data_IF_989878594155
#
_entry.id   IF_989878594155
#
_cell.length_a   1.000
_cell.length_b   1.000
_cell.length_c   1.000
_cell.angle_alpha   90.00
_cell.angle_beta   90.00
_cell.angle_gamma   90.00
#
_symmetry.space_group_name_H-M   'P 1'
#
loop_
_entity.id
_entity.type
_entity.pdbx_description
1 polymer ?
#
# COMPACT_ATOMS: atom_id res chain seq x y z
N UNK A 1 -14.36 2.62 -8.64
CA UNK A 1 -14.18 3.25 -9.68
C UNK A 1 -14.80 3.00 -11.34
N UNK A 2 -15.73 2.65 -10.95
CA UNK A 2 -16.81 2.12 -12.43
C UNK A 2 -17.62 3.38 -12.85
N UNK A 3 -17.39 4.62 -12.50
CA UNK A 3 -17.89 6.03 -12.44
C UNK A 3 -16.73 6.86 -13.17
N UNK A 4 -15.75 6.56 -13.15
CA UNK A 4 -14.84 7.25 -13.32
C UNK A 4 -13.91 7.03 -15.16
N UNK A 5 -13.54 8.15 -16.00
CA UNK A 5 -13.15 8.06 -17.24
C UNK A 5 -11.70 7.69 -17.19
N UNK A 6 -11.00 7.46 -18.73
CA UNK A 6 -9.82 7.25 -18.58
C UNK A 6 -9.23 8.57 -18.43
N UNK A 7 -9.73 9.80 -19.06
CA UNK A 7 -9.28 10.96 -18.66
C UNK A 7 -8.94 11.30 -17.51
N UNK A 8 -9.68 10.76 -16.58
CA UNK A 8 -9.95 11.04 -15.15
C UNK A 8 -8.85 10.68 -14.61
N UNK A 9 -8.71 9.16 -14.83
CA UNK A 9 -7.62 8.10 -14.53
C UNK A 9 -6.27 8.40 -14.77
N UNK A 10 -5.95 9.01 -16.16
CA UNK A 10 -4.64 9.58 -16.42
C UNK A 10 -4.28 10.61 -16.21
N UNK A 11 -5.32 11.96 -15.27
CA UNK A 11 -4.70 12.65 -14.95
C UNK A 11 -3.91 12.73 -13.32
N UNK A 12 -2.92 13.18 -13.47
CA UNK A 12 -2.37 14.15 -12.41
C UNK A 12 -2.51 14.40 -10.98
N UNK A 13 -2.80 14.21 -9.60
CA UNK A 13 -3.35 15.12 -8.98
C UNK A 13 -2.49 16.38 -8.58
N UNK A 14 -1.55 16.30 -9.28
CA UNK A 14 -0.59 17.76 -9.72
C UNK A 14 0.10 17.50 -10.16
N UNK A 15 0.31 18.91 -10.90
CA UNK A 15 2.02 19.13 -11.99
C UNK A 15 2.70 17.77 -11.47
N UNK A 16 3.60 17.32 -12.16
CA UNK A 16 4.86 15.71 -12.10
C UNK A 16 4.20 15.07 -11.19
N UNK A 17 2.91 14.52 -10.14
CA UNK A 17 2.56 13.93 -9.73
C UNK A 17 2.03 12.67 -10.12
N UNK A 18 2.03 11.70 -9.28
CA UNK A 18 1.02 9.95 -10.15
C UNK A 18 -0.30 10.50 -10.64
N UNK A 19 -0.71 9.89 -11.82
CA UNK A 19 -2.10 9.67 -12.05
C UNK A 19 -2.99 9.01 -10.98
N UNK A 20 -4.14 9.09 -10.96
CA UNK A 20 -5.37 8.52 -10.33
C UNK A 20 -4.92 6.97 -10.43
N UNK A 21 -4.56 6.58 -11.83
CA UNK A 21 -4.43 5.27 -12.39
C UNK A 21 -3.27 4.18 -11.15
N UNK A 22 -2.01 5.49 -11.39
CA UNK A 22 -0.87 5.07 -10.52
C UNK A 22 -1.35 4.87 -9.46
N UNK A 23 -2.02 5.61 -8.68
CA UNK A 23 -2.38 5.35 -7.00
C UNK A 23 -3.49 4.36 -6.81
N UNK A 24 -4.38 4.29 -7.87
CA UNK A 24 -4.90 2.94 -7.34
C UNK A 24 -4.10 1.42 -7.75
N UNK A 25 -2.96 1.55 -8.63
CA UNK A 25 -2.15 0.16 -8.43
C UNK A 25 -0.93 0.25 -7.76
N UNK A 26 -1.02 1.18 -7.08
CA UNK A 26 -0.02 1.68 -6.09
C UNK A 26 -0.04 1.11 -5.28
N UNK A 27 -1.60 1.24 -4.40
CA UNK A 27 -1.98 0.77 -3.02
C UNK A 27 -2.36 -0.36 -2.64
N UNK A 28 -2.39 -1.80 -3.80
CA UNK A 28 -2.04 -2.95 -3.83
C UNK A 28 -0.69 -3.10 -3.42
N UNK A 29 -0.21 -2.73 -4.66
CA UNK A 29 1.60 -2.60 -4.57
C UNK A 29 2.75 -3.16 -3.04
N UNK A 30 2.00 -1.77 -2.05
CA UNK A 30 2.12 -1.22 -1.02
C UNK A 30 2.00 -2.35 -0.01
N UNK A 31 0.68 -2.68 -0.22
CA UNK A 31 -0.15 -3.37 0.80
C UNK A 31 0.30 -4.82 0.79
N UNK A 32 0.98 -5.48 -0.37
CA UNK A 32 1.46 -6.73 -0.46
C UNK A 32 2.43 -7.02 0.13
N UNK A 33 3.46 -5.66 -0.33
CA UNK A 33 4.86 -5.56 0.81
C UNK A 33 4.78 -5.50 2.21
N UNK A 34 3.98 -4.87 2.47
CA UNK A 34 3.98 -4.92 4.12
C UNK A 34 3.23 -5.99 4.79
N UNK A 35 2.16 -6.90 4.17
CA UNK A 35 1.74 -7.91 4.38
C UNK A 35 2.84 -9.00 4.36
N UNK A 36 3.92 -8.99 3.31
CA UNK A 36 4.26 -10.17 3.41
C UNK A 36 5.82 -9.77 4.27
N UNK A 37 5.75 -8.61 4.82
CA UNK A 37 7.01 -8.02 5.77
C UNK A 37 6.22 -8.16 7.17
N UNK A 38 4.86 -8.44 7.70
CA UNK A 38 4.09 -9.41 8.72
C UNK A 38 4.62 -10.18 8.76
N UNK A 39 4.50 -11.30 7.62
CA UNK A 39 4.56 -12.50 8.06
C UNK A 39 6.33 -12.92 8.21
N UNK A 40 7.51 -12.40 7.57
CA UNK A 40 8.36 -12.54 7.72
C UNK A 40 8.67 -12.00 9.24
N UNK A 41 8.24 -11.26 9.76
CA UNK A 41 8.61 -10.91 11.43
C UNK A 41 7.76 -11.88 12.07
N UNK A 42 6.70 -12.53 11.61
CA UNK A 42 6.18 -13.38 12.38
C UNK A 42 6.76 -14.65 12.54
N UNK A 43 7.58 -15.05 11.97
CA UNK A 43 8.19 -16.40 11.02
C UNK A 43 9.72 -16.35 11.34
N UNK A 44 10.02 -15.53 11.47
CA UNK A 44 11.69 -14.97 11.28
C UNK A 44 12.09 -14.38 12.84
N UNK A 45 12.98 -14.52 12.84
CA UNK A 45 13.96 -13.27 14.52
C UNK A 45 14.63 -11.75 13.93
N UNK A 46 13.83 -11.21 13.86
CA UNK A 46 14.09 -10.14 13.58
C UNK A 46 15.05 -9.59 12.42
N UNK A 47 13.93 -9.90 11.55
CA UNK A 47 14.43 -10.02 9.92
C UNK A 47 14.76 -8.84 9.49
N UNK A 48 15.95 -9.05 8.37
CA UNK A 48 15.95 -7.90 7.67
C UNK A 48 14.73 -7.57 6.27
N UNK A 49 13.98 -6.71 6.02
CA UNK A 49 12.80 -7.02 5.17
C UNK A 49 13.96 -6.32 3.47
N UNK A 50 13.24 -6.06 2.85
CA UNK A 50 13.62 -5.88 1.18
C UNK A 50 13.10 -4.38 0.86
N UNK A 51 13.61 -3.55 0.67
CA UNK A 51 13.11 -2.11 0.38
C UNK A 51 13.01 -2.42 -1.03
N UNK A 52 11.62 -1.51 -1.81
CA UNK A 52 11.70 -1.32 -3.19
C UNK A 52 11.25 0.23 -3.00
N UNK A 53 12.00 0.00 -4.94
CA UNK A 53 11.79 1.24 -5.11
C UNK A 53 9.78 1.42 -5.87
N UNK A 54 9.73 2.48 -4.93
CA UNK A 54 7.85 2.61 -5.30
C UNK A 54 7.31 3.41 -6.70
N UNK A 55 8.42 4.34 -6.88
CA UNK A 55 8.41 5.23 -8.42
C UNK A 55 8.64 4.01 -9.46
N UNK A 56 9.44 3.22 -9.76
CA UNK A 56 9.89 2.16 -10.58
C UNK A 56 8.51 0.98 -10.68
N UNK A 57 8.12 0.61 -9.21
CA UNK A 57 6.86 -0.12 -9.62
C UNK A 57 5.24 0.56 -10.11
N UNK A 58 5.62 1.97 -9.55
CA UNK A 58 4.56 2.80 -10.29
C UNK A 58 4.55 2.97 -11.87
N UNK A 59 5.86 2.30 -12.66
CA UNK A 59 6.03 2.78 -13.92
C UNK A 59 5.99 1.35 -14.82
N UNK A 60 5.77 0.31 -13.88
CA UNK A 60 5.70 -1.22 -14.74
C UNK A 60 4.69 -1.21 -15.60
N UNK A 61 4.66 -1.89 -16.83
CA UNK A 61 3.36 -1.85 -17.41
C UNK A 61 1.94 -2.01 -17.42
N UNK A 62 1.67 -2.90 -15.95
CA UNK A 62 0.24 -3.10 -15.74
C UNK A 62 -0.40 -2.14 -14.94
N UNK A 63 0.57 -0.83 -14.37
CA UNK A 63 -0.30 0.16 -13.90
C UNK A 63 -1.30 0.80 -15.14
N UNK A 64 -1.20 0.65 -16.49
CA UNK A 64 -1.97 0.75 -17.44
C UNK A 64 -3.31 0.03 -17.74
N UNK A 65 -3.58 -1.32 -16.83
CA UNK A 65 -4.81 -1.81 -16.83
C UNK A 65 -5.41 -1.35 -16.15
N UNK A 66 -7.02 -2.22 -16.34
CA UNK A 66 -7.86 -1.79 -15.49
C UNK A 66 -7.50 -1.37 -14.11
N UNK A 67 -8.02 -0.56 -13.49
CA UNK A 67 -7.95 -0.32 -11.88
C UNK A 67 -8.68 -1.25 -11.18
N UNK A 68 -9.45 -1.12 -11.57
CA UNK A 68 -10.49 -2.57 -10.76
C UNK A 68 -9.90 -3.82 -10.67
N UNK A 69 -8.60 -4.01 -10.99
CA UNK A 69 -7.93 -5.02 -11.24
C UNK A 69 -7.23 -5.18 -9.72
N UNK A 70 -6.72 -3.80 -9.32
CA UNK A 70 -6.22 -3.60 -8.05
C UNK A 70 -6.73 -3.43 -6.81
N UNK A 71 -8.04 -2.88 -7.08
CA UNK A 71 -8.93 -2.88 -6.30
C UNK A 71 -9.68 -3.95 -6.12
N UNK A 72 -10.01 -4.66 -6.49
CA UNK A 72 -10.18 -6.93 -5.74
C UNK A 72 -9.09 -7.25 -5.24
N UNK A 73 -8.01 -7.04 -5.73
CA UNK A 73 -6.82 -7.44 -5.04
C UNK A 73 -6.93 -6.84 -3.83
N UNK A 74 -6.59 -5.64 -3.66
CA UNK A 74 -6.65 -5.04 -2.64
C UNK A 74 -7.73 -5.27 -1.21
N UNK A 75 -9.41 -5.32 -2.17
CA UNK A 75 -10.14 -5.85 -1.01
C UNK A 75 -9.58 -7.51 -0.30
N UNK A 76 -9.51 -8.41 -1.20
CA UNK A 76 -9.13 -9.84 -1.17
C UNK A 76 -7.89 -9.30 0.15
N UNK A 77 -6.83 -9.07 -0.28
CA UNK A 77 -5.74 -8.44 0.25
C UNK A 77 -6.38 -8.34 1.90
N UNK A 78 -7.43 -7.07 2.04
CA UNK A 78 -7.32 -6.66 3.46
C UNK A 78 -7.88 -7.51 4.38
N UNK A 79 -9.20 -8.79 3.35
CA UNK A 79 -9.36 -9.43 4.27
C UNK A 79 -8.96 -10.32 5.24
N UNK A 80 -7.69 -10.79 3.93
CA UNK A 80 -6.79 -11.82 4.54
C UNK A 80 -6.11 -11.01 5.76
N UNK A 81 -5.19 -9.91 5.40
CA UNK A 81 -4.64 -9.15 6.32
C UNK A 81 -5.19 -8.72 7.66
N UNK A 82 -6.62 -8.67 7.80
CA UNK A 82 -7.59 -8.70 8.69
C UNK A 82 -7.48 -9.68 9.80
N UNK A 83 -7.67 -10.61 9.31
CA UNK A 83 -7.69 -12.43 9.50
C UNK A 83 -6.50 -12.49 10.42
N UNK A 84 -5.38 -12.19 9.91
CA UNK A 84 -3.95 -12.14 10.19
C UNK A 84 -3.86 -11.39 11.59
N UNK A 85 -4.22 -10.27 11.48
CA UNK A 85 -4.11 -9.21 12.81
C UNK A 85 -4.62 -9.71 13.75
N UNK A 86 -6.04 -10.14 13.40
CA UNK A 86 -7.06 -10.35 14.23
C UNK A 86 -6.52 -11.65 15.49
N UNK A 87 -5.25 -12.38 14.76
CA UNK A 87 -4.68 -13.86 15.52
C UNK A 87 -3.26 -13.35 16.06
N UNK A 88 -3.02 -11.67 16.10
CA UNK A 88 -1.94 -11.13 17.31
C UNK A 88 -2.31 -11.30 18.51
N UNK A 89 -1.00 -11.43 19.02
CA UNK A 89 -0.87 -11.56 20.58
C UNK A 89 -0.20 -9.93 21.18
N UNK A 90 -0.56 -9.37 22.14
CA UNK A 90 0.51 -8.75 22.46
C UNK A 90 2.24 -8.61 22.59
N UNK A 91 2.63 -10.01 22.55
CA UNK A 91 3.45 -10.11 22.05
C UNK A 91 4.06 -9.93 20.82
N UNK A 92 3.27 -10.40 19.63
CA UNK A 92 3.30 -10.47 18.21
C UNK A 92 3.24 -9.03 17.71
N UNK A 93 2.86 -8.56 18.77
CA UNK A 93 2.57 -6.55 18.28
C UNK A 93 3.67 -5.72 18.45
N UNK A 94 4.78 -6.67 19.30
CA UNK A 94 5.81 -6.36 19.60
C UNK A 94 7.34 -7.01 18.93
N UNK A 95 7.15 -7.60 18.28
CA UNK A 95 8.11 -8.28 17.44
C UNK A 95 8.59 -6.83 16.08
N UNK A 96 9.55 -7.30 15.76
CA UNK A 96 10.90 -6.15 15.04
C UNK A 96 10.93 -6.56 13.53
N UNK A 97 11.12 -6.04 12.51
CA UNK A 97 12.21 -6.43 11.91
C UNK A 97 13.11 -5.02 11.57
N UNK A 98 14.25 -5.13 10.33
CA UNK A 98 15.47 -4.41 10.24
C UNK A 98 14.88 -3.84 8.79
N UNK A 99 14.41 -2.15 8.90
CA UNK A 99 14.69 -1.63 8.09
C UNK A 99 15.88 -1.36 7.36
N UNK A 100 16.29 -1.89 5.77
CA UNK A 100 17.92 -2.34 4.87
C UNK A 100 18.20 -0.30 5.33
N UNK A 101 17.24 0.19 4.71
CA UNK A 101 18.18 1.78 4.40
C UNK A 101 18.49 2.78 5.85
N UNK A 102 17.90 2.54 7.04
CA UNK A 102 17.85 3.12 7.96
C UNK A 102 18.46 2.46 9.03
N UNK A 103 18.59 1.13 8.72
CA UNK A 103 18.97 0.15 9.90
C UNK A 103 18.23 0.14 11.09
N UNK A 104 17.03 1.09 11.51
CA UNK A 104 16.53 0.74 12.64
C UNK A 104 15.12 -0.38 12.90
N UNK A 105 14.79 -1.12 13.70
CA UNK A 105 13.66 -1.73 14.55
C UNK A 105 12.88 -1.02 14.20
N UNK A 106 11.74 -2.28 13.70
CA UNK A 106 10.63 -1.22 13.23
C UNK A 106 9.86 -2.55 14.03
N UNK A 107 8.64 -2.26 14.62
CA UNK A 107 8.01 -2.64 15.36
C UNK A 107 6.49 -3.12 14.92
N UNK A 108 5.74 -4.36 14.75
CA UNK A 108 4.37 -4.55 14.13
C UNK A 108 3.79 -3.23 14.61
N UNK A 109 3.40 -3.06 15.55
CA UNK A 109 2.35 -2.08 16.32
C UNK A 109 2.31 -1.01 15.37
N UNK A 110 3.65 -0.56 15.30
CA UNK A 110 3.78 0.73 14.59
C UNK A 110 3.56 0.85 13.33
N UNK A 111 3.91 -0.34 12.37
CA UNK A 111 3.53 -0.68 11.32
C UNK A 111 1.83 -0.94 10.53
N UNK A 112 1.16 -1.05 12.08
CA UNK A 112 -0.04 -0.99 11.64
C UNK A 112 -1.18 -0.19 11.60
N UNK A 113 -0.59 1.41 12.88
CA UNK A 113 -0.78 2.54 12.58
C UNK A 113 -0.35 3.70 11.29
N UNK A 114 1.17 3.11 10.70
CA UNK A 114 1.58 3.95 9.59
C UNK A 114 0.68 3.12 8.33
N UNK A 115 0.47 2.17 8.09
CA UNK A 115 -0.14 1.80 7.13
C UNK A 115 -2.35 2.39 6.85
N UNK A 116 -2.72 2.43 8.65
CA UNK A 116 -4.13 3.21 8.30
C UNK A 116 -3.58 4.73 8.26
N UNK A 117 -2.91 5.28 8.22
CA UNK A 117 -2.30 6.64 7.76
C UNK A 117 -2.06 6.17 6.59
N UNK A 118 -1.51 5.52 5.87
CA UNK A 118 -1.04 5.76 4.43
C UNK A 118 -2.71 5.76 2.88
N UNK A 119 -3.66 4.70 3.53
CA UNK A 119 -4.29 4.37 3.33
C UNK A 119 -5.34 5.51 3.16
N UNK A 120 -5.74 6.33 4.34
CA UNK A 120 -6.21 7.47 4.52
C UNK A 120 -5.66 8.81 3.47
N UNK A 121 -4.22 8.45 3.21
CA UNK A 121 -3.58 9.33 2.76
C UNK A 121 -4.00 9.37 1.35
N UNK A 122 -3.62 7.82 0.50
CA UNK A 122 -4.25 8.51 -1.03
C UNK A 122 -5.30 8.62 -1.02
N UNK A 123 -6.42 8.33 -0.26
CA UNK A 123 -7.68 8.51 -0.38
C UNK A 123 -7.90 10.26 -0.71
N UNK A 124 -7.09 10.96 0.37
CA UNK A 124 -7.30 12.17 0.21
C UNK A 124 -6.69 12.52 -1.52
N UNK A 125 -5.78 12.00 -2.20
CA UNK A 125 -5.21 12.38 -3.26
C UNK A 125 -6.20 11.53 -4.25
N UNK A 126 -7.28 10.75 -4.32
CA UNK A 126 -8.25 10.44 -5.04
C UNK A 126 -10.23 11.31 -4.66
N UNK A 127 -9.60 11.79 -3.93
CA UNK A 127 -10.74 12.46 -3.70
C UNK A 127 -10.61 14.25 -4.08
N UNK A 128 -8.89 14.68 -4.15
CA UNK A 128 -8.82 16.13 -4.74
C UNK A 128 -8.93 15.84 -6.38
N UNK A 129 -8.82 15.04 -7.19
CA UNK A 129 -8.71 14.47 -8.35
C UNK A 129 -10.20 14.19 -9.11
N UNK A 130 -11.40 13.54 -8.02
CA UNK A 130 -12.57 13.74 -8.15
C UNK A 130 -13.37 15.23 -8.08
N UNK A 131 -12.72 15.81 -7.39
CA UNK A 131 -13.33 16.96 -7.34
C UNK A 131 -12.88 17.99 -8.47
N UNK A 132 -11.44 18.03 -8.71
CA UNK A 132 -11.14 18.79 -9.89
C UNK A 132 -11.58 18.53 -11.17
N UNK A 133 -12.11 17.24 -11.65
CA UNK A 133 -12.92 17.00 -12.69
C UNK A 133 -14.06 16.79 -13.18
N UNK A 134 -14.83 17.61 -11.92
CA UNK A 134 -15.95 17.60 -11.63
C UNK A 134 -16.55 19.31 -12.11
#
# INVERSE_FOLDING_TARGET
MKDLTNEQLDTPYRPGGWTLRQVVHHVPDSHMNAYVRFKWTLTEETPMIKAYDEKLWAETPEVKADPDISVNLLKALHVKWVALLRSFTMDDLQREYIHPETKKNIRLDRMVALYAWHGDHHLGHLNIIAQNTT
#
